data_IF_609269515401
#
_entry.id   IF_609269515401
#
_cell.length_a   1.000
_cell.length_b   1.000
_cell.length_c   1.000
_cell.angle_alpha   90.00
_cell.angle_beta   90.00
_cell.angle_gamma   90.00
#
_symmetry.space_group_name_H-M   'P 1'
#
loop_
_entity.id
_entity.type
_entity.pdbx_description
1 polymer ?
#
# COMPACT_ATOMS: atom_id res chain seq x y z
N UNK A 1 11.89 -9.63 -15.35
CA UNK A 1 11.21 -10.06 -13.90
C UNK A 1 9.64 -8.93 -13.90
N UNK A 2 9.66 -8.42 -15.00
CA UNK A 2 8.15 -7.73 -14.95
C UNK A 2 7.26 -8.40 -15.92
N UNK A 3 7.86 -8.84 -17.23
CA UNK A 3 6.83 -9.72 -18.28
C UNK A 3 6.01 -10.75 -17.56
N UNK A 4 6.55 -11.26 -16.57
CA UNK A 4 6.36 -12.51 -15.97
C UNK A 4 5.00 -12.21 -15.04
N UNK A 5 5.14 -11.40 -14.00
CA UNK A 5 3.72 -10.67 -13.19
C UNK A 5 2.48 -10.34 -14.43
N UNK A 6 2.88 -9.61 -15.14
CA UNK A 6 2.12 -9.30 -16.04
C UNK A 6 1.19 -10.60 -16.89
N UNK A 7 2.09 -11.40 -17.08
CA UNK A 7 0.83 -12.90 -17.67
C UNK A 7 0.70 -13.60 -16.58
N UNK A 8 1.06 -12.98 -14.95
CA UNK A 8 0.18 -14.20 -14.23
C UNK A 8 -1.21 -13.41 -13.72
N UNK A 9 -1.28 -12.02 -14.15
CA UNK A 9 -2.94 -11.37 -13.78
C UNK A 9 -3.85 -11.95 -14.49
N UNK A 10 -5.04 -12.49 -13.54
CA UNK A 10 -6.08 -13.17 -14.00
C UNK A 10 -7.26 -11.29 -14.03
N UNK A 11 -7.52 -11.39 -14.39
CA UNK A 11 -8.81 -10.33 -15.22
C UNK A 11 -10.36 -11.11 -14.74
N UNK A 12 -11.34 -10.49 -14.23
CA UNK A 12 -12.35 -10.80 -14.03
C UNK A 12 -13.55 -9.47 -14.13
N UNK A 13 -14.13 -9.67 -15.28
CA UNK A 13 -15.43 -8.80 -15.80
C UNK A 13 -16.31 -9.29 -15.17
N UNK A 14 -17.13 -8.10 -13.98
CA UNK A 14 -18.64 -8.50 -13.85
C UNK A 14 -19.52 -7.32 -14.94
N UNK A 15 -20.17 -7.98 -15.39
CA UNK A 15 -21.33 -6.81 -16.25
C UNK A 15 -22.28 -6.39 -14.83
N UNK A 16 -22.28 -4.81 -15.15
CA UNK A 16 -23.89 -4.43 -14.58
C UNK A 16 -24.54 -4.55 -15.57
N UNK A 17 -25.57 -5.33 -14.85
CA UNK A 17 -26.65 -5.85 -15.20
C UNK A 17 -26.82 -4.41 -14.89
N UNK A 18 -28.25 -3.76 -16.08
CA UNK A 18 -28.97 -2.72 -15.70
C UNK A 18 -30.20 -2.67 -14.89
N UNK A 19 -29.46 -1.87 -13.42
CA UNK A 19 -30.80 -1.86 -12.77
C UNK A 19 -31.97 -1.04 -13.26
N UNK A 20 -33.00 -1.92 -13.12
CA UNK A 20 -33.89 -1.39 -13.38
C UNK A 20 -34.33 -0.53 -12.31
N UNK A 21 -34.01 0.91 -12.26
CA UNK A 21 -33.96 2.29 -11.60
C UNK A 21 -35.24 2.64 -11.81
N UNK A 22 -36.51 1.87 -11.56
CA UNK A 22 -37.74 3.04 -11.31
C UNK A 22 -37.41 3.99 -10.63
N UNK A 23 -37.52 5.09 -10.62
CA UNK A 23 -37.32 6.46 -9.84
C UNK A 23 -36.27 6.22 -9.02
N UNK A 24 -35.41 7.20 -9.15
CA UNK A 24 -35.19 8.84 -8.66
C UNK A 24 -34.41 8.44 -7.20
N UNK A 25 -33.03 7.95 -7.66
CA UNK A 25 -31.90 8.31 -6.53
C UNK A 25 -31.36 9.44 -7.22
N UNK A 26 -32.41 10.61 -7.41
CA UNK A 26 -31.56 11.85 -8.06
C UNK A 26 -30.88 12.68 -6.30
N UNK A 27 -29.97 11.95 -5.66
CA UNK A 27 -29.70 12.87 -4.91
C UNK A 27 -28.99 14.47 -5.53
N UNK A 28 -29.27 15.01 -5.40
CA UNK A 28 -28.63 16.22 -5.59
C UNK A 28 -27.43 16.21 -6.57
N UNK A 29 -27.09 16.92 -7.52
CA UNK A 29 -26.08 17.40 -8.13
C UNK A 29 -24.75 17.12 -8.55
N UNK A 30 -24.44 15.79 -7.88
CA UNK A 30 -23.36 14.84 -8.18
C UNK A 30 -23.72 13.76 -8.85
N UNK A 31 -23.83 13.81 -10.23
CA UNK A 31 -24.21 13.11 -10.92
C UNK A 31 -23.32 11.87 -11.28
N UNK A 32 -22.45 10.91 -10.40
CA UNK A 32 -21.33 10.50 -10.31
C UNK A 32 -21.57 9.32 -9.27
N UNK A 33 -22.97 8.74 -8.96
CA UNK A 33 -22.77 7.48 -8.68
C UNK A 33 -23.77 6.65 -8.96
N UNK A 34 -23.96 5.95 -9.67
CA UNK A 34 -24.14 4.44 -10.37
C UNK A 34 -23.25 2.95 -9.94
N UNK A 35 -23.92 2.27 -8.90
CA UNK A 35 -22.81 1.27 -8.20
C UNK A 35 -22.14 1.53 -7.68
N UNK A 36 -22.29 1.61 -5.91
CA UNK A 36 -21.31 1.92 -4.96
C UNK A 36 -20.69 -0.25 -5.03
N UNK A 37 -19.83 -0.06 -5.01
CA UNK A 37 -19.28 -1.54 -4.99
C UNK A 37 -17.93 -1.17 -4.05
N UNK A 38 -17.76 -2.46 -3.76
CA UNK A 38 -16.69 -3.01 -2.40
C UNK A 38 -16.44 -4.25 -3.19
N UNK A 39 -14.89 -4.24 -2.18
CA UNK A 39 -14.59 -5.81 -1.98
C UNK A 39 -14.04 -5.67 -0.93
N UNK A 40 -14.14 -7.40 -0.11
CA UNK A 40 -13.96 -7.58 1.03
C UNK A 40 -13.41 -9.16 0.88
N UNK A 41 -12.89 -9.11 2.12
CA UNK A 41 -12.24 -11.05 2.12
C UNK A 41 -12.43 -11.46 3.27
N UNK A 42 -12.52 -13.29 3.33
CA UNK A 42 -12.49 -13.84 4.40
C UNK A 42 -11.24 -14.43 4.11
N UNK A 43 -10.99 -15.55 5.24
CA UNK A 43 -9.80 -16.27 4.75
C UNK A 43 -9.65 -17.02 3.27
N UNK A 44 -11.25 -17.74 2.77
CA UNK A 44 -11.22 -18.22 1.97
C UNK A 44 -11.64 -17.63 0.49
N UNK A 45 -12.56 -16.67 0.67
CA UNK A 45 -13.49 -15.74 -0.06
C UNK A 45 -13.22 -14.25 -0.54
N UNK A 46 -13.88 -13.89 -1.77
CA UNK A 46 -13.69 -12.60 -1.69
C UNK A 46 -15.61 -12.27 -1.93
N UNK A 47 -15.89 -10.90 -1.63
CA UNK A 47 -16.68 -10.78 -1.89
C UNK A 47 -16.93 -9.66 -2.42
N UNK A 48 -17.92 -9.59 -3.62
CA UNK A 48 -18.19 -8.48 -4.70
C UNK A 48 -19.02 -7.79 -4.47
N UNK A 49 -19.17 -6.91 -3.97
CA UNK A 49 -20.78 -6.06 -4.38
C UNK A 49 -20.24 -4.80 -5.31
N UNK A 50 -21.42 -5.52 -6.33
CA UNK A 50 -22.12 -4.69 -7.33
C UNK A 50 -23.36 -4.72 -7.86
N UNK A 51 -23.84 -3.37 -8.15
CA UNK A 51 -25.08 -3.26 -8.32
C UNK A 51 -26.26 -3.54 -8.26
N UNK A 52 -26.26 -3.38 -6.67
CA UNK A 52 -27.39 -3.91 -6.00
C UNK A 52 -27.31 -5.48 -5.72
N UNK A 53 -25.94 -5.88 -5.99
CA UNK A 53 -25.85 -7.49 -5.51
C UNK A 53 -24.72 -7.57 -4.79
N UNK A 54 -24.51 -8.88 -3.98
CA UNK A 54 -23.08 -9.48 -3.35
C UNK A 54 -22.85 -10.82 -3.79
N UNK A 55 -21.63 -10.50 -4.43
CA UNK A 55 -21.08 -12.22 -5.19
C UNK A 55 -19.92 -12.69 -4.34
N UNK A 56 -20.23 -13.79 -3.89
CA UNK A 56 -18.96 -14.56 -3.15
C UNK A 56 -18.45 -15.54 -3.92
N UNK A 57 -17.17 -15.40 -3.85
CA UNK A 57 -16.24 -15.88 -5.00
C UNK A 57 -14.54 -16.83 -4.20
N UNK A 58 -14.40 -17.92 -4.57
CA UNK A 58 -13.23 -18.80 -4.41
C UNK A 58 -11.91 -17.61 -4.62
N UNK A 59 -11.09 -17.52 -3.18
CA UNK A 59 -9.86 -16.29 -3.84
C UNK A 59 -8.93 -17.28 -4.59
N UNK A 60 -8.25 -16.49 -5.56
CA UNK A 60 -7.23 -17.25 -6.66
C UNK A 60 -8.20 -17.56 -7.65
N UNK A 61 -8.89 -18.17 -7.52
CA UNK A 61 -9.48 -18.82 -8.66
C UNK A 61 -10.74 -18.00 -9.03
N UNK A 62 -11.31 -17.28 -8.32
CA UNK A 62 -12.55 -16.40 -8.58
C UNK A 62 -13.96 -17.06 -8.80
N UNK A 63 -13.83 -18.16 -8.83
CA UNK A 63 -15.28 -19.19 -9.17
C UNK A 63 -16.48 -18.66 -8.32
N UNK A 64 -17.39 -18.62 -8.65
CA UNK A 64 -18.37 -17.83 -8.02
C UNK A 64 -18.82 -19.16 -7.36
N UNK A 65 -19.26 -18.84 -6.25
CA UNK A 65 -19.81 -20.02 -5.19
C UNK A 65 -21.18 -19.35 -5.04
N UNK A 66 -21.62 -18.07 -4.64
CA UNK A 66 -22.90 -17.90 -4.16
C UNK A 66 -23.45 -16.40 -4.93
N UNK A 67 -24.99 -15.86 -4.86
CA UNK A 67 -24.89 -14.57 -5.26
C UNK A 67 -26.16 -14.09 -4.12
N UNK A 68 -26.22 -13.11 -3.68
CA UNK A 68 -27.40 -12.95 -3.32
C UNK A 68 -27.90 -11.11 -3.73
N UNK A 69 -28.95 -10.90 -3.82
CA UNK A 69 -29.58 -9.77 -4.01
C UNK A 69 -29.45 -8.94 -2.84
N UNK A 70 -29.27 -7.31 -2.66
CA UNK A 70 -28.82 -6.68 -1.99
C UNK A 70 -30.62 -6.08 -2.10
N UNK A 71 -31.22 -5.47 -0.54
CA UNK A 71 -32.65 -4.56 -1.08
C UNK A 71 -32.39 -3.59 -0.95
N UNK A 72 -32.57 -2.35 -1.82
CA UNK A 72 -33.19 -1.37 -2.32
C UNK A 72 -32.46 0.03 -1.76
N UNK A 73 -30.56 -0.40 -1.37
CA UNK A 73 -30.02 0.78 -0.90
C UNK A 73 -29.26 0.76 -1.53
N UNK A 74 -28.32 2.03 -1.52
CA UNK A 74 -27.10 1.82 -2.06
C UNK A 74 -25.94 1.26 -0.85
N UNK A 75 -25.13 0.35 -1.67
CA UNK A 75 -24.46 -0.47 -0.76
C UNK A 75 -23.00 0.26 -0.65
N UNK A 76 -22.12 0.71 0.40
CA UNK A 76 -21.38 1.57 0.04
C UNK A 76 -20.24 0.96 0.27
N UNK A 77 -19.99 0.23 1.69
CA UNK A 77 -18.72 -0.46 2.10
C UNK A 77 -18.57 -1.91 2.56
N UNK A 78 -17.99 -2.88 2.34
CA UNK A 78 -18.18 -4.25 3.31
C UNK A 78 -16.51 -4.61 4.24
N UNK A 79 -17.20 -5.41 4.92
CA UNK A 79 -16.31 -6.29 6.20
C UNK A 79 -16.69 -7.69 6.28
N UNK A 80 -15.78 -8.25 6.13
CA UNK A 80 -15.96 -9.95 6.44
C UNK A 80 -15.31 -10.17 7.88
N UNK A 81 -16.27 -10.73 8.85
CA UNK A 81 -15.46 -11.37 9.47
C UNK A 81 -16.23 -12.65 10.22
N UNK A 82 -15.05 -13.48 10.24
CA UNK A 82 -15.12 -15.00 11.17
C UNK A 82 -16.23 -15.78 9.64
N UNK A 83 -17.86 -15.48 10.21
CA UNK A 83 -18.50 -16.57 9.24
C UNK A 83 -19.61 -15.46 8.83
N UNK A 84 -19.66 -13.96 8.98
CA UNK A 84 -20.50 -13.21 8.37
C UNK A 84 -19.82 -11.88 7.40
N UNK A 85 -20.53 -11.26 6.97
CA UNK A 85 -20.41 -10.52 5.56
C UNK A 85 -21.14 -9.09 6.07
N UNK A 86 -20.82 -8.36 6.48
CA UNK A 86 -21.38 -6.66 6.96
C UNK A 86 -21.52 -5.54 5.84
N UNK A 87 -22.24 -4.83 5.72
CA UNK A 87 -22.41 -4.19 4.32
C UNK A 87 -23.58 -3.28 4.78
N UNK A 88 -22.08 -1.59 4.73
CA UNK A 88 -22.70 -0.55 5.20
C UNK A 88 -23.29 -0.09 3.65
N UNK A 89 -24.63 0.42 4.65
CA UNK A 89 -25.24 1.59 3.38
C UNK A 89 -25.86 2.70 3.90
N UNK A 90 -26.18 4.15 3.39
CA UNK A 90 -26.36 4.86 4.15
C UNK A 90 -27.20 5.26 5.32
N UNK A 91 -28.43 4.09 5.18
CA UNK A 91 -29.33 4.00 6.00
C UNK A 91 -29.13 2.90 7.32
N UNK A 92 -27.81 2.54 7.10
CA UNK A 92 -28.09 1.22 7.85
C UNK A 92 -26.60 0.26 7.80
N UNK A 93 -26.62 -0.61 8.39
CA UNK A 93 -25.92 -2.18 8.13
C UNK A 93 -26.46 -3.41 8.30
N UNK A 94 -26.10 -4.01 7.02
CA UNK A 94 -26.82 -5.34 6.71
C UNK A 94 -26.25 -6.40 7.01
N UNK A 95 -26.35 -7.41 7.88
CA UNK A 95 -25.49 -8.48 8.41
C UNK A 95 -26.17 -9.45 7.55
N UNK A 96 -25.01 -10.60 6.93
CA UNK A 96 -25.43 -11.87 6.22
C UNK A 96 -24.32 -13.08 7.27
N UNK A 97 -25.01 -14.10 6.73
CA UNK A 97 -24.52 -14.93 6.91
C UNK A 97 -23.24 -15.10 5.76
N UNK A 98 -22.06 -16.40 6.10
CA UNK A 98 -21.39 -16.71 4.99
C UNK A 98 -21.97 -17.14 3.42
N UNK A 99 -23.52 -17.99 3.89
CA UNK A 99 -23.72 -18.39 2.73
C UNK A 99 -24.49 -17.53 1.75
N UNK A 100 -24.19 -15.81 2.28
CA UNK A 100 -25.10 -14.96 1.66
C UNK A 100 -26.48 -14.60 1.91
N UNK A 101 -26.80 -14.86 3.22
CA UNK A 101 -28.22 -15.07 3.36
C UNK A 101 -28.58 -13.56 4.70
N UNK A 102 -29.25 -13.05 4.18
CA UNK A 102 -29.24 -11.78 5.00
C UNK A 102 -30.46 -11.96 6.11
N UNK A 103 -29.34 -11.77 7.52
CA UNK A 103 -29.88 -11.80 8.83
C UNK A 103 -30.74 -10.94 9.23
N UNK A 104 -29.44 -10.19 9.14
CA UNK A 104 -30.62 -8.50 10.20
C UNK A 104 -30.28 -6.89 9.17
N UNK A 105 -30.86 -6.62 9.17
CA UNK A 105 -30.97 -4.99 8.82
C UNK A 105 -31.01 -4.13 10.17
N UNK A 106 -30.00 -3.51 10.37
CA UNK A 106 -29.83 -2.65 11.74
C UNK A 106 -29.61 -1.29 11.28
N UNK A 107 -31.08 -0.36 11.08
CA UNK A 107 -30.96 0.66 10.81
C UNK A 107 -30.32 2.04 11.59
N UNK A 108 -29.96 2.79 11.03
CA UNK A 108 -29.25 4.21 11.44
C UNK A 108 -30.72 5.16 12.35
N UNK A 109 -30.36 5.72 12.87
CA UNK A 109 -31.14 7.06 13.20
C UNK A 109 -30.95 8.09 12.55
N UNK A 110 -29.81 8.19 12.32
CA UNK A 110 -29.35 9.03 11.62
C UNK A 110 -28.41 8.92 10.21
N UNK A 111 -29.13 9.13 9.23
CA UNK A 111 -28.30 9.11 8.49
C UNK A 111 -26.50 9.71 7.93
N UNK A 112 -25.80 8.63 7.28
CA UNK A 112 -24.53 9.01 6.94
C UNK A 112 -24.04 8.51 5.89
N UNK A 113 -22.62 9.09 5.23
CA UNK A 113 -22.49 8.47 4.15
C UNK A 113 -20.90 7.83 4.34
N UNK A 114 -21.44 6.67 4.28
CA UNK A 114 -20.14 5.65 4.86
C UNK A 114 -19.12 5.57 3.90
N UNK A 115 -17.73 6.04 4.30
CA UNK A 115 -16.15 5.64 3.09
C UNK A 115 -15.39 4.49 3.60
N UNK A 116 -15.62 4.15 4.69
CA UNK A 116 -14.68 2.74 5.08
C UNK A 116 -15.48 2.30 6.30
N UNK A 117 -15.25 0.97 6.30
CA UNK A 117 -15.58 0.37 7.52
C UNK A 117 -14.30 -0.62 8.05
N UNK A 118 -14.08 -0.97 9.08
CA UNK A 118 -13.29 -1.80 9.75
C UNK A 118 -13.72 -2.57 10.99
N UNK A 119 -13.65 -3.73 11.01
CA UNK A 119 -13.16 -4.50 12.51
C UNK A 119 -12.53 -4.95 13.03
N UNK A 120 -12.69 -4.64 14.43
CA UNK A 120 -11.64 -5.34 16.01
C UNK A 120 -12.67 -5.15 16.79
N UNK A 121 -12.07 -6.01 17.96
CA UNK A 121 -11.98 -6.52 19.23
C UNK A 121 -13.85 -6.81 19.37
N UNK A 122 -14.75 -7.38 18.60
CA UNK A 122 -15.90 -7.90 18.17
C UNK A 122 -16.87 -6.35 18.18
N UNK A 123 -16.23 -5.36 17.32
CA UNK A 123 -17.17 -4.32 17.20
C UNK A 123 -16.53 -4.05 15.56
N UNK A 124 -17.59 -3.32 14.82
CA UNK A 124 -17.73 -2.81 13.80
C UNK A 124 -17.56 -1.29 13.59
N UNK A 125 -16.51 -0.88 13.38
CA UNK A 125 -16.26 0.70 13.15
C UNK A 125 -16.59 1.24 11.98
N UNK A 126 -17.22 1.95 11.45
CA UNK A 126 -18.15 2.76 10.10
C UNK A 126 -17.56 4.21 10.33
N UNK A 127 -16.78 4.22 9.63
CA UNK A 127 -16.86 5.73 9.29
C UNK A 127 -17.44 6.23 8.16
N UNK A 128 -17.55 8.08 8.36
CA UNK A 128 -18.25 8.78 6.97
C UNK A 128 -18.31 10.06 6.67
N UNK A 129 -19.39 10.70 6.45
CA UNK A 129 -19.73 11.95 6.60
C UNK A 129 -21.20 11.86 7.08
N UNK A 130 -21.46 12.72 8.00
CA UNK A 130 -22.95 13.15 8.64
C UNK A 130 -23.57 14.35 7.63
N UNK A 131 -24.24 14.58 7.13
CA UNK A 131 -24.53 15.81 6.27
C UNK A 131 -25.95 16.27 7.30
N UNK A 132 -25.37 17.72 7.30
CA UNK A 132 -25.81 18.80 7.77
C UNK A 132 -26.91 19.38 7.20
N UNK A 133 -28.09 20.10 7.67
CA UNK A 133 -29.08 20.55 6.56
C UNK A 133 -29.04 20.84 5.11
N UNK A 134 -27.20 21.84 5.55
CA UNK A 134 -26.63 22.62 3.86
C UNK A 134 -26.06 21.10 3.47
N UNK A 135 -26.22 20.49 2.30
CA UNK A 135 -25.23 19.63 1.79
C UNK A 135 -24.11 19.90 1.75
N UNK A 136 -23.32 20.99 2.33
CA UNK A 136 -22.41 21.13 1.75
C UNK A 136 -21.22 21.24 2.43
N UNK A 137 -22.06 21.36 4.17
CA UNK A 137 -21.10 21.05 5.40
C UNK A 137 -21.55 19.77 5.77
N UNK A 138 -20.44 18.74 6.05
CA UNK A 138 -20.42 17.49 7.07
C UNK A 138 -19.60 17.73 8.00
N UNK A 139 -19.55 16.55 9.16
CA UNK A 139 -19.39 16.31 10.37
C UNK A 139 -18.55 14.79 10.11
N UNK A 140 -17.29 14.97 9.96
CA UNK A 140 -16.66 14.03 9.93
C UNK A 140 -17.34 12.81 11.28
N UNK A 141 -17.57 11.62 11.13
CA UNK A 141 -18.17 10.58 12.05
C UNK A 141 -17.66 9.10 12.24
N UNK A 142 -17.73 8.70 13.37
CA UNK A 142 -17.73 7.56 14.02
C UNK A 142 -18.55 6.81 14.18
N UNK A 143 -19.12 5.71 13.70
CA UNK A 143 -20.21 4.80 14.87
C UNK A 143 -19.54 3.66 15.14
N UNK A 144 -20.01 3.21 16.18
CA UNK A 144 -19.02 1.91 16.81
C UNK A 144 -20.50 1.11 17.10
N UNK A 145 -20.16 -0.33 16.28
CA UNK A 145 -21.49 -1.16 16.08
C UNK A 145 -20.85 -2.63 17.37
N UNK A 146 -22.00 -3.07 17.90
CA UNK A 146 -21.40 -4.69 18.71
C UNK A 146 -21.83 -5.77 16.87
N UNK A 147 -20.72 -6.00 17.26
CA UNK A 147 -20.45 -7.67 15.79
C UNK A 147 -21.68 -8.32 16.27
N UNK A 148 -22.15 -8.74 17.56
CA UNK A 148 -23.08 -9.94 17.97
C UNK A 148 -24.78 -9.26 17.57
N UNK A 149 -25.21 -8.13 18.01
CA UNK A 149 -26.44 -7.69 17.42
C UNK A 149 -26.51 -6.71 16.31
N UNK A 150 -25.57 -6.27 15.99
CA UNK A 150 -25.54 -4.76 15.37
C UNK A 150 -26.22 -3.80 16.31
N UNK A 151 -26.26 -3.71 17.78
CA UNK A 151 -26.90 -2.59 18.33
C UNK A 151 -25.36 -1.48 17.79
N UNK A 152 -25.84 -0.51 17.80
CA UNK A 152 -25.14 0.99 18.12
C UNK A 152 -24.85 1.06 19.28
N UNK A 153 -23.76 0.83 19.67
CA UNK A 153 -22.75 1.42 21.04
C UNK A 153 -22.77 3.00 21.14
N UNK A 154 -21.95 3.49 20.15
CA UNK A 154 -21.89 4.59 20.41
C UNK A 154 -21.39 5.29 18.83
N UNK A 155 -21.79 6.90 18.69
CA UNK A 155 -21.50 7.66 17.85
C UNK A 155 -20.34 8.78 18.61
N UNK A 156 -19.30 8.83 17.93
CA UNK A 156 -17.80 10.30 18.04
C UNK A 156 -17.98 10.96 16.39
N UNK A 157 -18.08 12.30 16.43
CA UNK A 157 -17.48 13.06 15.93
C UNK A 157 -16.06 13.61 15.50
N UNK A 158 -15.45 13.47 14.42
CA UNK A 158 -14.07 13.92 14.56
C UNK A 158 -13.56 15.04 14.90
N UNK A 159 -13.07 15.58 15.41
CA UNK A 159 -12.20 16.83 16.62
C UNK A 159 -12.13 18.16 14.94
N UNK A 160 -11.26 17.15 14.30
CA UNK A 160 -10.55 17.90 13.26
C UNK A 160 -11.30 17.51 11.52
N UNK A 161 -11.69 16.48 11.32
CA UNK A 161 -11.54 16.06 9.67
C UNK A 161 -13.39 16.74 9.78
N UNK A 162 -13.87 17.36 9.03
CA UNK A 162 -15.02 17.82 8.51
C UNK A 162 -15.35 16.21 7.06
N UNK A 163 -14.74 15.82 7.05
CA UNK A 163 -14.69 14.49 5.79
C UNK A 163 -13.89 13.25 7.13
N UNK A 164 -14.42 12.19 7.27
CA UNK A 164 -13.59 10.70 7.30
C UNK A 164 -13.74 9.96 6.37
N UNK A 165 -12.55 9.75 5.55
CA UNK A 165 -12.69 8.45 4.41
C UNK A 165 -12.19 7.46 4.47
N UNK A 166 -11.26 7.32 5.93
CA UNK A 166 -10.39 6.10 6.03
C UNK A 166 -10.68 5.63 7.43
N UNK A 167 -11.01 4.32 7.57
CA UNK A 167 -10.19 3.62 9.32
C UNK A 167 -9.48 2.57 9.16
N UNK A 168 -8.62 2.57 9.63
CA UNK A 168 -8.25 1.75 9.61
C UNK A 168 -7.02 1.50 10.95
N UNK A 169 -6.42 0.08 11.95
CA UNK A 169 -6.26 -0.19 13.04
C UNK A 169 -4.78 -0.91 12.94
N UNK A 170 -3.54 0.21 13.31
CA UNK A 170 -2.24 -0.05 13.67
C UNK A 170 -1.85 -1.29 14.54
N UNK A 171 -1.92 -2.11 13.61
CA UNK A 171 -1.34 -3.90 14.51
C UNK A 171 -0.54 -3.54 15.47
N UNK A 172 0.31 -2.70 15.80
CA UNK A 172 1.51 -2.52 16.85
C UNK A 172 0.74 -1.83 18.19
N UNK A 173 -0.07 -0.76 17.48
CA UNK A 173 -0.13 0.08 18.86
C UNK A 173 -1.73 -0.38 19.30
N UNK A 174 -2.08 -0.96 18.56
CA UNK A 174 -3.47 -0.93 18.34
C UNK A 174 -4.59 0.00 18.88
N UNK A 175 -3.92 0.85 18.40
CA UNK A 175 -4.90 2.38 17.73
C UNK A 175 -5.66 2.18 16.72
N UNK A 176 -6.77 2.79 16.45
CA UNK A 176 -7.65 3.98 15.51
C UNK A 176 -7.03 4.84 14.36
N UNK A 177 -6.62 4.79 13.52
CA UNK A 177 -6.49 5.67 12.35
C UNK A 177 -7.55 5.98 11.57
N UNK A 178 -7.48 7.65 11.77
CA UNK A 178 -8.82 7.81 10.74
C UNK A 178 -8.11 9.04 9.84
N UNK A 179 -8.54 8.62 8.77
CA UNK A 179 -7.96 9.64 7.79
C UNK A 179 -8.78 10.11 7.13
N UNK A 180 -8.68 11.43 6.68
CA UNK A 180 -9.99 12.52 6.72
C UNK A 180 -9.44 13.25 5.22
N UNK A 181 -10.22 14.96 5.30
CA UNK A 181 -10.28 15.94 5.07
C UNK A 181 -10.86 17.13 6.32
N UNK A 182 -10.39 18.32 6.18
CA UNK A 182 -11.08 19.34 6.42
C UNK A 182 -10.55 20.59 5.65
N UNK A 183 -11.95 20.71 4.93
CA UNK A 183 -11.92 20.63 4.10
C UNK A 183 -11.33 20.47 2.37
N UNK A 184 -10.52 21.13 1.99
CA UNK A 184 -9.50 20.48 0.80
C UNK A 184 -7.93 20.28 1.72
N UNK A 185 -7.80 20.36 2.92
CA UNK A 185 -6.79 19.82 4.09
C UNK A 185 -6.53 18.15 4.60
N UNK A 186 -5.97 17.72 4.40
CA UNK A 186 -5.15 16.50 4.87
C UNK A 186 -5.71 16.40 6.37
N UNK A 187 -6.70 15.82 6.79
CA UNK A 187 -6.33 15.34 8.32
C UNK A 187 -6.27 13.66 9.02
N UNK A 188 -5.67 13.89 9.81
CA UNK A 188 -5.35 12.55 10.57
C UNK A 188 -5.61 12.48 12.11
N UNK A 189 -6.60 11.81 12.15
CA UNK A 189 -6.82 11.51 14.09
C UNK A 189 -6.35 10.06 14.23
N UNK A 190 -5.22 9.92 15.50
CA UNK A 190 -4.96 8.84 16.30
C UNK A 190 -5.97 8.57 17.52
N UNK A 191 -6.69 7.19 17.25
CA UNK A 191 -7.84 7.07 18.58
C UNK A 191 -7.22 6.07 19.22
N UNK A 192 -7.40 5.95 20.60
CA UNK A 192 -7.18 4.36 21.31
C UNK A 192 -8.23 3.68 21.32
N UNK A 193 -8.46 2.69 21.59
CA UNK A 193 -9.70 1.52 21.76
C UNK A 193 -11.01 2.10 22.26
N UNK A 194 -10.81 2.66 22.84
CA UNK A 194 -12.26 3.25 23.72
C UNK A 194 -12.66 5.21 23.15
N UNK A 195 -12.18 5.17 21.80
CA UNK A 195 -12.07 6.55 21.38
C UNK A 195 -12.04 7.85 21.72
N UNK A 196 -10.85 7.30 22.71
CA UNK A 196 -10.45 8.85 23.04
C UNK A 196 -8.59 9.23 22.46
N UNK A 197 -9.29 10.82 22.12
CA UNK A 197 -7.81 11.17 20.89
C UNK A 197 -6.57 11.19 21.36
N UNK A 198 -5.48 10.23 20.95
CA UNK A 198 -4.29 9.98 21.36
C UNK A 198 -3.19 11.18 20.87
N UNK A 199 -3.51 10.96 19.07
CA UNK A 199 -2.84 12.11 18.18
C UNK A 199 -3.26 12.34 17.33
N UNK A 200 -2.75 13.67 16.69
CA UNK A 200 -3.43 14.61 15.76
C UNK A 200 -2.11 14.23 14.64
N UNK A 201 -1.97 13.76 13.55
CA UNK A 201 -1.25 13.85 12.35
C UNK A 201 -1.26 15.33 11.80
N UNK A 202 -0.46 16.06 11.91
CA UNK A 202 -0.56 17.45 11.67
C UNK A 202 0.24 17.07 10.03
N UNK A 203 -0.52 18.01 9.15
CA UNK A 203 0.45 18.54 7.97
C UNK A 203 1.85 18.68 7.76
N UNK A 204 2.54 18.05 7.36
CA UNK A 204 3.60 18.98 7.53
C UNK A 204 4.39 19.78 5.74
N UNK A 205 3.47 19.32 5.45
CA UNK A 205 3.48 20.10 4.16
C UNK A 205 2.28 21.09 3.53
N UNK A 206 1.90 22.47 3.77
CA UNK A 206 0.78 22.84 3.02
C UNK A 206 0.29 22.54 1.65
N UNK A 207 -1.39 22.20 1.42
CA UNK A 207 -2.05 21.79 0.50
C UNK A 207 -1.98 20.32 -0.35
N UNK A 208 -1.81 18.96 0.85
CA UNK A 208 -1.47 18.04 0.70
C UNK A 208 -2.97 17.51 0.32
N UNK A 209 -3.79 18.21 0.06
CA UNK A 209 -4.85 17.35 -0.32
C UNK A 209 -5.88 16.44 0.25
N UNK A 210 -6.55 15.89 0.05
CA UNK A 210 -7.67 14.77 1.10
C UNK A 210 -6.88 13.57 1.33
N UNK A 211 -6.70 13.05 2.55
CA UNK A 211 -5.88 11.45 2.77
C UNK A 211 -6.87 10.56 2.39
N UNK A 212 -6.89 9.66 1.26
CA UNK A 212 -7.77 8.91 0.99
C UNK A 212 -7.73 7.58 1.83
N UNK A 213 -6.14 6.90 1.65
CA UNK A 213 -5.95 5.87 2.72
C UNK A 213 -5.37 6.33 3.44
N UNK A 214 -5.08 4.28 4.66
CA UNK A 214 -3.79 4.15 5.47
C UNK A 214 -3.45 3.06 5.23
N UNK A 215 -2.76 2.40 5.09
CA UNK A 215 -2.03 0.91 5.73
C UNK A 215 -0.72 1.35 6.84
N UNK A 216 -0.42 -0.03 6.98
CA UNK A 216 0.54 -0.30 8.15
C UNK A 216 1.78 -1.11 7.62
N UNK A 217 2.64 -1.21 7.98
CA UNK A 217 3.87 -2.63 8.01
C UNK A 217 3.82 -2.86 9.18
N UNK A 218 4.72 -3.66 9.17
CA UNK A 218 5.07 -4.73 10.49
C UNK A 218 5.53 -4.43 11.41
N UNK A 219 6.01 -3.00 11.29
CA UNK A 219 6.87 -2.40 12.26
C UNK A 219 5.36 -1.23 13.15
N UNK A 220 4.45 -0.51 12.82
CA UNK A 220 3.32 -0.02 12.65
C UNK A 220 4.05 1.32 12.19
N UNK A 221 4.53 1.52 11.16
CA UNK A 221 4.84 2.93 9.94
C UNK A 221 3.47 3.01 9.63
N UNK A 222 2.61 4.01 9.49
CA UNK A 222 1.87 4.37 8.89
C UNK A 222 2.05 4.64 7.32
N UNK A 223 1.50 4.10 6.18
CA UNK A 223 1.66 4.84 4.87
C UNK A 223 0.50 4.94 4.38
N UNK A 224 0.32 6.50 4.62
CA UNK A 224 -0.35 7.44 3.62
C UNK A 224 -0.96 7.40 2.54
N UNK A 225 -1.59 7.58 1.62
CA UNK A 225 -2.23 8.09 0.44
C UNK A 225 -3.00 9.58 0.39
N UNK A 226 -2.31 10.64 -0.11
CA UNK A 226 -3.09 11.75 0.13
C UNK A 226 -2.85 12.16 -1.12
N UNK A 227 -3.93 12.86 -1.86
CA UNK A 227 -3.34 13.39 -3.41
C UNK A 227 -2.77 12.94 -4.30
N UNK A 228 -1.74 13.31 -4.59
CA UNK A 228 -0.53 12.54 -5.62
C UNK A 228 0.73 12.69 -4.92
N UNK A 229 0.85 12.54 -3.28
CA UNK A 229 1.12 12.21 -2.77
C UNK A 229 1.49 10.56 -1.52
N UNK A 230 2.62 9.80 -1.40
CA UNK A 230 2.54 8.78 -0.44
C UNK A 230 3.49 9.10 0.45
N UNK A 231 2.96 9.21 1.67
CA UNK A 231 3.67 9.07 3.11
C UNK A 231 3.74 7.93 4.06
N UNK A 232 4.96 8.36 4.66
CA UNK A 232 5.51 7.46 5.60
C UNK A 232 5.27 8.03 7.09
N UNK A 233 4.96 7.57 7.87
CA UNK A 233 4.87 8.42 8.89
C UNK A 233 5.48 6.80 10.31
N UNK A 234 5.92 7.29 11.30
CA UNK A 234 5.98 6.59 12.28
C UNK A 234 4.33 6.03 13.46
N UNK A 235 4.28 5.37 14.24
CA UNK A 235 3.28 4.90 14.61
C UNK A 235 2.65 6.28 15.86
N UNK A 236 3.78 6.90 16.25
CA UNK A 236 3.13 8.09 16.80
C UNK A 236 2.49 9.03 15.43
N UNK A 237 2.82 9.23 14.98
CA UNK A 237 2.08 9.95 13.94
C UNK A 237 3.36 11.28 13.48
N UNK A 238 4.69 10.95 13.57
CA UNK A 238 5.31 11.81 13.29
C UNK A 238 5.85 11.11 11.94
N UNK A 239 5.83 12.15 10.73
CA UNK A 239 6.32 12.12 8.99
C UNK A 239 7.87 11.57 9.48
N UNK A 240 8.02 10.45 8.41
CA UNK A 240 9.27 10.08 8.05
C UNK A 240 9.51 10.36 7.09
N UNK A 241 9.21 9.97 5.80
CA UNK A 241 9.10 10.84 4.50
C UNK A 241 8.21 10.21 3.58
N UNK A 242 8.32 11.00 2.34
CA UNK A 242 7.27 11.26 1.58
C UNK A 242 7.69 10.68 0.03
N UNK A 243 6.87 10.60 -1.27
CA UNK A 243 7.41 10.46 -2.36
C UNK A 243 6.15 10.69 -3.13
N UNK A 244 5.93 10.94 -4.37
CA UNK A 244 5.04 11.43 -5.46
C UNK A 244 4.66 10.19 -6.02
N UNK A 245 3.42 9.97 -5.95
CA UNK A 245 2.63 8.87 -7.24
C UNK A 245 2.62 9.52 -8.50
N UNK A 246 2.52 10.71 -8.37
CA UNK A 246 2.55 11.24 -10.02
C UNK A 246 3.65 11.04 -10.84
N UNK A 247 3.74 10.86 -12.34
CA UNK A 247 4.95 11.12 -13.06
C UNK A 247 4.70 12.68 -13.98
N UNK A 248 5.32 13.48 -13.79
CA UNK A 248 5.45 14.79 -14.25
C UNK A 248 4.57 15.52 -13.97
N UNK A 249 4.07 16.58 -14.94
CA UNK A 249 2.87 17.03 -14.70
C UNK A 249 1.37 16.31 -14.90
N UNK A 250 1.12 14.91 -14.94
CA UNK A 250 0.48 14.18 -15.37
C UNK A 250 -0.81 14.28 -13.97
N UNK A 251 -2.25 14.53 -13.96
CA UNK A 251 -2.99 14.75 -12.66
C UNK A 251 -3.32 12.96 -12.53
N UNK A 252 -3.42 12.75 -11.48
CA UNK A 252 -3.31 11.42 -11.03
C UNK A 252 -4.57 11.44 -10.21
N UNK A 253 -5.17 10.63 -9.73
CA UNK A 253 -6.50 10.16 -8.97
C UNK A 253 -5.72 9.30 -7.95
N UNK A 254 -6.22 9.11 -6.60
CA UNK A 254 -5.98 8.25 -5.37
C UNK A 254 -6.67 7.29 -5.44
N UNK A 255 -7.24 6.27 -5.67
CA UNK A 255 -7.79 5.14 -5.06
C UNK A 255 -7.68 4.31 -4.11
N UNK A 256 -6.65 3.58 -3.62
CA UNK A 256 -6.31 3.06 -2.47
C UNK A 256 -4.86 2.62 -2.81
N UNK A 257 -4.78 1.79 -1.46
CA UNK A 257 -3.09 1.62 -0.89
C UNK A 257 -3.56 0.54 -0.09
N UNK A 258 -2.29 -0.74 -0.68
CA UNK A 258 -2.29 -1.76 0.39
C UNK A 258 -0.79 -1.68 0.82
N UNK A 259 -0.63 -2.27 2.35
CA UNK A 259 1.28 -2.56 2.49
C UNK A 259 1.21 -4.00 2.77
N UNK A 260 1.79 -5.13 1.44
CA UNK A 260 2.43 -6.13 2.13
C UNK A 260 3.96 -6.61 1.96
N UNK A 261 4.32 -7.80 2.86
CA UNK A 261 5.82 -8.07 2.26
C UNK A 261 6.54 -6.87 1.84
N UNK A 262 6.82 -5.77 2.77
CA UNK A 262 8.00 -5.08 2.85
C UNK A 262 7.82 -4.08 1.16
N UNK A 263 6.86 -4.29 0.65
CA UNK A 263 5.73 -3.60 -0.57
C UNK A 263 4.74 -2.62 -0.31
N UNK A 264 4.99 -1.47 -0.93
CA UNK A 264 3.12 -0.25 -0.76
C UNK A 264 2.82 -0.34 -2.40
N UNK A 265 1.71 -0.97 -1.86
CA UNK A 265 0.80 -1.03 -3.88
C UNK A 265 -0.27 0.09 -3.88
N UNK A 266 -0.29 0.83 -4.25
CA UNK A 266 -0.26 2.31 -4.57
C UNK A 266 -1.54 2.06 -6.07
N UNK A 267 -2.39 2.15 -5.94
CA UNK A 267 -3.65 2.02 -7.00
C UNK A 267 -3.86 3.86 -7.31
N UNK A 268 -3.61 4.04 -8.46
CA UNK A 268 -4.03 5.59 -8.90
C UNK A 268 -4.91 5.49 -10.60
N UNK A 269 -5.82 6.26 -10.68
CA UNK A 269 -5.76 6.54 -12.43
C UNK A 269 -5.02 7.90 -12.66
N UNK A 270 -4.58 7.62 -13.67
CA UNK A 270 -3.65 8.70 -14.63
C UNK A 270 -4.09 9.18 -15.49
N UNK A 271 -4.74 10.51 -15.50
CA UNK A 271 -5.51 11.05 -16.40
C UNK A 271 -6.88 10.82 -16.90
N UNK A 272 -7.34 10.59 -15.47
CA UNK A 272 -8.95 10.13 -15.30
C UNK A 272 -9.49 8.70 -15.71
N UNK A 273 -8.26 8.12 -16.82
CA UNK A 273 -8.46 7.14 -17.56
C UNK A 273 -7.68 6.18 -18.20
N UNK A 274 -6.68 5.74 -17.06
CA UNK A 274 -5.54 5.12 -17.19
C UNK A 274 -4.92 3.94 -15.52
N UNK A 275 -6.15 3.38 -14.81
CA UNK A 275 -5.86 2.45 -13.52
C UNK A 275 -4.20 2.23 -13.93
N UNK A 276 -3.41 2.32 -12.81
CA UNK A 276 -2.41 2.08 -12.39
C UNK A 276 -2.08 1.87 -11.24
N UNK A 277 -1.26 0.30 -10.82
CA UNK A 277 -1.01 -0.25 -10.24
C UNK A 277 0.62 0.74 -9.86
N UNK A 278 0.56 1.06 -8.66
CA UNK A 278 2.50 1.38 -8.60
C UNK A 278 2.91 0.88 -7.30
N UNK A 279 4.30 0.54 -7.30
CA UNK A 279 5.08 -0.58 -6.34
C UNK A 279 6.11 0.32 -5.84
N UNK A 280 6.12 0.17 -4.11
CA UNK A 280 6.91 1.23 -3.45
C UNK A 280 7.97 0.30 -2.75
N UNK A 281 9.06 0.11 -2.73
CA UNK A 281 9.95 -0.28 -1.54
C UNK A 281 9.25 0.41 0.20
N UNK A 282 9.75 0.00 1.35
CA UNK A 282 9.50 1.02 2.73
C UNK A 282 9.84 2.50 2.71
N UNK A 283 10.88 2.17 1.82
CA UNK A 283 11.44 3.66 1.28
C UNK A 283 10.95 4.92 0.85
N UNK A 284 9.83 4.19 0.37
CA UNK A 284 8.86 5.24 -0.91
C UNK A 284 9.41 5.14 -2.26
N UNK A 285 10.84 4.22 -2.50
CA UNK A 285 11.03 4.17 -4.04
C UNK A 285 10.53 3.41 -4.75
N UNK A 286 10.08 3.95 -5.73
CA UNK A 286 9.03 3.07 -6.59
C UNK A 286 10.16 2.18 -7.32
N UNK A 287 9.17 0.74 -7.55
CA UNK A 287 10.20 -0.02 -7.51
C UNK A 287 9.52 -1.18 -8.86
N UNK A 288 8.08 -0.32 -9.27
CA UNK A 288 7.71 -1.13 -10.05
C UNK A 288 6.47 -0.28 -10.83
N UNK A 289 5.90 -0.10 -11.64
CA UNK A 289 4.56 0.11 -12.64
C UNK A 289 3.62 -0.75 -13.11
N UNK A 290 2.68 -1.31 -13.07
CA UNK A 290 1.40 -2.20 -13.44
C UNK A 290 0.47 -1.41 -14.14
N UNK A 291 0.50 -1.36 -15.80
CA UNK A 291 -1.05 -0.79 -16.22
C UNK A 291 -2.00 -1.74 -16.71
N UNK A 292 -3.00 -1.65 -15.35
CA UNK A 292 -4.07 -2.40 -15.59
C UNK A 292 -4.98 -3.02 -16.63
N UNK A 293 -5.31 -1.80 -17.59
CA UNK A 293 -6.10 -1.83 -18.63
C UNK A 293 -5.28 -1.40 -19.90
N UNK A 294 -5.58 -1.48 -21.15
CA UNK A 294 -4.30 -1.85 -22.69
C UNK A 294 -5.39 -0.29 -23.00
N UNK A 295 -6.30 -0.17 -22.54
CA UNK A 295 -7.20 1.24 -23.50
C UNK A 295 -7.68 2.21 -22.01
N UNK A 296 -7.86 3.40 -22.29
CA UNK A 296 -8.51 4.72 -22.26
C UNK A 296 -9.90 4.19 -21.45
N UNK A 297 -10.25 3.80 -19.95
CA UNK A 297 -11.35 3.71 -19.38
C UNK A 297 -11.72 4.46 -18.13
N UNK A 298 -12.62 5.52 -18.69
CA UNK A 298 -12.80 6.00 -16.86
C UNK A 298 -12.68 5.33 -15.88
N UNK A 299 -11.92 5.94 -14.96
CA UNK A 299 -12.44 5.07 -13.45
C UNK A 299 -12.83 5.46 -12.47
N UNK A 300 -14.48 5.17 -11.55
CA UNK A 300 -14.68 5.92 -10.84
C UNK A 300 -14.77 5.26 -9.28
N UNK A 301 -13.85 4.36 -9.30
CA UNK A 301 -13.08 3.69 -8.01
C UNK A 301 -12.65 2.84 -8.28
N UNK A 302 -11.70 2.78 -6.86
CA UNK A 302 -10.66 1.85 -6.61
C UNK A 302 -11.06 1.22 -4.95
N UNK A 303 -10.28 0.06 -5.49
CA UNK A 303 -9.99 -0.89 -4.04
C UNK A 303 -8.78 -1.52 -4.13
N UNK A 304 -7.51 -1.52 -3.61
CA UNK A 304 -6.80 -2.83 -3.03
C UNK A 304 -6.81 -3.76 -1.43
N UNK A 305 -6.86 -4.89 -1.45
CA UNK A 305 -6.83 -5.62 -0.54
C UNK A 305 -5.88 -6.62 -0.53
N UNK A 306 -5.09 -7.30 0.27
CA UNK A 306 -4.81 -8.33 0.16
C UNK A 306 -4.76 -9.60 1.17
N UNK A 307 -4.50 -10.89 0.94
CA UNK A 307 -4.28 -11.95 1.82
C UNK A 307 -3.19 -12.80 1.99
N UNK A 308 -2.22 -11.56 2.27
CA UNK A 308 -0.32 -12.20 2.49
C UNK A 308 -0.56 -13.00 2.01
N UNK A 309 -1.03 -13.66 0.59
CA UNK A 309 -0.57 -14.61 -0.69
C UNK A 309 -0.82 -13.75 -1.78
N UNK A 310 -2.25 -13.02 -2.01
CA UNK A 310 -2.32 -12.53 -3.47
C UNK A 310 -2.68 -11.19 -3.12
N UNK A 311 -2.41 -10.36 -4.05
CA UNK A 311 -3.24 -8.84 -4.08
C UNK A 311 -4.38 -8.92 -4.70
N UNK A 312 -5.46 -8.27 -4.25
CA UNK A 312 -7.12 -7.91 -4.85
C UNK A 312 -7.32 -6.23 -5.50
N UNK A 313 -7.74 -5.93 -6.49
CA UNK A 313 -7.67 -5.21 -6.60
C UNK A 313 -9.12 -4.53 -7.79
N UNK A 314 -10.16 -4.06 -7.01
CA UNK A 314 -11.44 -3.61 -7.52
C UNK A 314 -11.53 -2.57 -8.43
N UNK A 315 -11.93 -2.26 -9.69
CA UNK A 315 -12.45 -1.50 -9.71
C UNK A 315 -13.48 -0.91 -10.59
N UNK A 316 -13.79 0.11 -11.02
CA UNK A 316 -15.21 0.69 -11.41
C UNK A 316 -14.79 0.93 -12.92
N UNK A 317 -14.76 0.26 -13.62
CA UNK A 317 -14.52 1.15 -15.08
C UNK A 317 -15.45 1.36 -15.96
N UNK A 318 -15.45 2.16 -16.78
CA UNK A 318 -16.64 2.81 -18.26
C UNK A 318 -15.78 2.71 -19.50
N UNK A 319 -16.08 1.97 -20.42
CA UNK A 319 -15.14 1.65 -21.70
C UNK A 319 -16.37 1.27 -22.58
N UNK A 320 -16.10 2.07 -23.92
CA UNK A 320 -17.28 2.39 -25.02
C UNK A 320 -18.73 2.63 -24.57
N UNK A 321 -18.83 3.21 -23.56
CA UNK A 321 -20.37 3.74 -23.22
C UNK A 321 -20.71 2.26 -21.72
N UNK A 322 -20.44 1.33 -21.76
CA UNK A 322 -20.73 0.40 -21.05
C UNK A 322 -19.82 0.38 -19.42
N UNK A 323 -20.51 0.18 -18.40
CA UNK A 323 -19.71 0.03 -16.58
C UNK A 323 -19.85 -1.45 -16.16
N UNK A 324 -18.26 -1.58 -16.23
CA UNK A 324 -18.50 -3.08 -15.53
C UNK A 324 -17.19 -3.07 -14.64
N UNK A 325 -17.06 -3.91 -13.80
CA UNK A 325 -16.25 -4.31 -12.68
C UNK A 325 -15.38 -5.17 -12.89
N UNK A 326 -14.25 -4.70 -12.73
CA UNK A 326 -13.08 -5.88 -12.89
C UNK A 326 -12.73 -5.86 -11.67
N UNK A 327 -12.16 -7.20 -11.19
CA UNK A 327 -11.50 -7.07 -10.37
C UNK A 327 -10.03 -8.15 -10.61
N UNK A 328 -8.89 -7.72 -10.39
CA UNK A 328 -7.78 -7.86 -10.99
C UNK A 328 -7.00 -8.85 -9.83
N UNK A 329 -6.43 -9.98 -10.03
CA UNK A 329 -5.47 -10.08 -8.74
C UNK A 329 -3.90 -11.06 -9.77
N UNK A 330 -3.12 -10.72 -8.12
CA UNK A 330 -2.11 -11.44 -8.60
C UNK A 330 -1.05 -11.80 -7.21
N UNK A 331 -0.34 -12.99 -7.50
CA UNK A 331 0.62 -13.20 -6.37
C UNK A 331 1.60 -11.81 -6.02
N UNK A 332 1.60 -11.41 -4.38
CA UNK A 332 2.72 -10.61 -3.68
C UNK A 332 3.58 -10.96 -4.21
N UNK A 333 4.61 -9.69 -3.98
CA UNK A 333 5.89 -10.00 -4.39
C UNK A 333 6.50 -10.29 -3.29
N UNK A 334 7.24 -11.30 -3.45
CA UNK A 334 8.32 -11.61 -2.37
C UNK A 334 9.69 -10.78 -2.19
N UNK A 335 9.88 -10.47 -0.70
CA UNK A 335 11.40 -9.67 -0.59
C UNK A 335 12.44 -11.15 -1.37
N UNK A 336 13.43 -10.17 -2.02
CA UNK A 336 14.41 -11.60 -2.63
C UNK A 336 14.99 -11.53 -1.36
N UNK A 337 15.66 -12.38 -0.72
CA UNK A 337 16.77 -12.52 0.64
C UNK A 337 17.34 -12.44 -0.63
N UNK A 338 18.79 -11.59 0.03
CA UNK A 338 19.69 -11.38 -0.78
C UNK A 338 20.60 -12.44 0.45
N UNK A 339 20.97 -13.82 -0.64
CA UNK A 339 22.17 -14.63 -0.11
C UNK A 339 23.11 -13.53 -0.63
N UNK A 340 24.02 -13.24 0.42
CA UNK A 340 25.38 -12.75 -0.10
C UNK A 340 25.99 -13.83 0.11
N UNK A 341 26.19 -14.66 -0.77
CA UNK A 341 27.89 -15.36 -1.29
C UNK A 341 29.11 -15.19 -0.82
N UNK A 342 29.33 -15.47 0.73
CA UNK A 342 30.73 -14.93 0.68
C UNK A 342 31.16 -16.00 -0.39
N UNK A 343 31.80 -15.67 -1.57
CA UNK A 343 33.19 -16.79 -1.97
C UNK A 343 34.23 -16.87 -0.60
N UNK A 344 34.14 -17.99 -0.62
CA UNK A 344 35.58 -18.63 0.33
C UNK A 344 36.34 -17.76 -0.75
N UNK A 345 37.59 -17.11 0.02
CA UNK A 345 39.06 -16.76 -0.41
C UNK A 345 39.48 -18.28 -1.12
N UNK A 346 39.55 -18.15 -2.26
CA UNK A 346 40.59 -19.07 -3.31
C UNK A 346 41.53 -19.05 -2.48
N UNK A 347 41.80 -19.71 -1.79
CA UNK A 347 43.09 -20.69 -1.11
C UNK A 347 44.17 -20.83 -2.27
N UNK A 348 45.31 -20.04 -1.86
CA UNK A 348 46.24 -19.64 -2.83
C UNK A 348 47.08 -21.20 -2.97
N UNK A 349 46.97 -22.53 -4.34
CA UNK A 349 47.02 -23.45 -4.02
C UNK A 349 48.97 -23.10 -4.38
N UNK A 350 49.59 -23.27 -2.45
CA UNK A 350 51.20 -23.66 -2.72
C UNK A 350 51.25 -25.14 -3.02
N UNK A 351 52.41 -25.35 -4.18
CA UNK A 351 52.53 -26.40 -4.02
C UNK A 351 53.02 -27.22 -2.67
N UNK A 352 52.29 -28.02 -2.11
CA UNK A 352 53.78 -28.92 -1.24
C UNK A 352 53.93 -29.98 -1.76
N UNK A 353 55.18 -30.38 -2.08
CA UNK A 353 56.05 -32.01 -2.23
C UNK A 353 54.90 -33.02 -1.62
N UNK A 354 55.12 -34.17 -1.84
CA UNK A 354 54.38 -35.22 -1.29
C UNK A 354 54.96 -35.61 -0.09
N UNK A 355 54.46 -35.38 0.96
CA UNK A 355 54.59 -36.36 2.03
C UNK A 355 53.38 -36.92 2.72
N UNK A 356 53.78 -38.30 3.36
CA UNK A 356 53.03 -39.34 3.38
C UNK A 356 51.47 -39.47 4.17
N UNK A 357 50.34 -40.47 3.74
CA UNK A 357 48.92 -39.84 4.15
C UNK A 357 48.50 -39.67 5.42
N UNK A 358 48.14 -38.34 5.87
CA UNK A 358 47.45 -38.16 7.49
C UNK A 358 45.84 -38.25 6.85
N UNK A 359 45.24 -38.37 8.26
CA UNK A 359 43.97 -38.88 8.87
C UNK A 359 43.03 -37.78 7.83
N UNK A 360 41.85 -37.75 7.53
CA UNK A 360 40.48 -36.63 6.97
C UNK A 360 40.26 -36.44 8.10
N UNK A 361 40.35 -35.06 8.28
CA UNK A 361 39.39 -34.31 8.78
C UNK A 361 37.68 -34.00 8.95
N UNK A 362 37.09 -34.50 9.96
CA UNK A 362 35.45 -33.87 9.59
C UNK A 362 35.33 -32.87 9.23
N UNK A 363 34.05 -32.65 8.97
CA UNK A 363 33.30 -31.74 8.41
C UNK A 363 33.59 -30.54 9.30
N UNK A 364 34.02 -29.27 9.20
CA UNK A 364 33.54 -28.23 10.00
C UNK A 364 32.42 -27.23 9.54
N UNK A 365 31.07 -27.34 10.67
CA UNK A 365 29.75 -26.41 10.11
C UNK A 365 30.68 -24.68 10.12
N UNK A 366 30.12 -24.63 9.00
CA UNK A 366 30.10 -23.01 8.36
C UNK A 366 29.64 -22.09 8.89
N UNK A 367 29.50 -21.38 10.13
CA UNK A 367 28.92 -20.53 10.52
C UNK A 367 29.03 -18.78 9.55
N UNK A 368 27.88 -18.24 9.15
CA UNK A 368 27.45 -16.93 8.41
C UNK A 368 27.35 -16.18 9.56
N UNK A 369 28.57 -15.34 9.57
CA UNK A 369 28.28 -14.16 10.18
C UNK A 369 28.12 -12.87 9.05
N UNK A 370 26.66 -12.24 9.87
CA UNK A 370 26.20 -10.75 8.73
C UNK A 370 27.84 -9.73 8.45
N UNK A 371 27.65 -9.50 7.54
CA UNK A 371 28.81 -8.11 7.55
C UNK A 371 27.92 -7.16 8.12
N UNK A 372 28.72 -6.23 9.20
CA UNK A 372 28.90 -4.88 9.64
C UNK A 372 27.94 -3.69 8.42
N UNK A 373 26.77 -2.98 8.69
CA UNK A 373 26.52 -2.03 7.62
C UNK A 373 27.16 -1.26 7.13
N UNK A 374 28.49 -0.99 7.27
CA UNK A 374 29.52 -0.03 6.74
C UNK A 374 30.65 -0.30 6.09
N UNK A 375 30.37 -1.46 5.66
CA UNK A 375 31.83 -1.97 4.06
C UNK A 375 30.87 -1.40 2.66
N UNK A 376 32.34 -1.15 2.39
CA UNK A 376 31.76 -1.02 1.17
C UNK A 376 33.17 -1.64 0.28
N UNK A 377 32.84 -1.93 -1.29
CA UNK A 377 34.15 -2.42 -1.75
C UNK A 377 34.30 -1.49 -3.02
N UNK A 378 35.72 -0.78 -3.13
CA UNK A 378 36.35 -0.10 -4.23
C UNK A 378 37.14 -0.31 -4.65
N UNK A 379 37.19 0.12 -5.75
CA UNK A 379 38.12 -0.70 -7.02
C UNK A 379 39.36 0.84 -7.41
N UNK A 380 40.43 0.28 -6.65
CA UNK A 380 41.31 1.22 -6.72
C UNK A 380 42.58 0.69 -8.25
N UNK A 381 42.35 1.12 -9.05
CA UNK A 381 43.29 0.73 -10.13
C UNK A 381 42.64 -1.13 -10.66
N UNK A 382 43.95 -2.02 -10.47
CA UNK A 382 43.52 -3.23 -10.53
C UNK A 382 42.86 -4.18 -9.43
N UNK A 383 43.05 -3.35 -7.94
CA UNK A 383 42.36 -4.07 -6.74
C UNK A 383 41.41 -3.64 -6.69
N UNK A 384 40.61 -5.00 -5.94
CA UNK A 384 39.53 -4.46 -5.14
C UNK A 384 40.24 -4.37 -3.52
N UNK A 385 39.62 -3.31 -2.60
CA UNK A 385 39.84 -2.99 -1.34
C UNK A 385 38.05 -2.32 -0.77
N UNK A 386 38.00 -3.14 0.30
CA UNK A 386 37.24 -3.34 1.60
C UNK A 386 37.52 -1.91 2.22
N UNK A 387 36.57 -0.98 2.09
CA UNK A 387 36.66 0.02 2.70
C UNK A 387 35.48 0.10 4.11
N UNK A 388 35.68 0.23 5.49
CA UNK A 388 34.68 0.29 6.51
C UNK A 388 34.46 2.10 6.51
N UNK A 389 33.73 3.00 5.64
CA UNK A 389 33.28 4.21 5.68
C UNK A 389 33.03 4.84 6.97
N UNK A 390 33.04 3.81 8.22
CA UNK A 390 33.17 4.32 9.64
C UNK A 390 34.40 5.34 10.09
N UNK A 391 35.09 4.72 9.77
CA UNK A 391 36.18 5.14 9.51
C UNK A 391 36.85 6.21 8.95
N UNK A 392 35.90 6.99 8.36
CA UNK A 392 36.44 8.01 7.59
C UNK A 392 34.86 9.55 8.16
N UNK A 393 34.11 8.98 8.85
CA UNK A 393 33.55 10.00 9.41
C UNK A 393 34.15 11.67 9.67
N UNK A 394 33.59 12.38 8.95
CA UNK A 394 34.18 13.93 9.05
C UNK A 394 35.23 13.54 7.80
N UNK A 395 35.56 13.27 6.57
CA UNK A 395 36.47 13.40 5.58
C UNK A 395 35.52 13.28 4.04
N UNK A 396 35.82 14.82 3.49
CA UNK A 396 35.18 14.26 1.96
C UNK A 396 35.69 13.09 1.12
N UNK A 397 34.61 12.75 0.23
CA UNK A 397 34.97 11.81 -0.21
C UNK A 397 36.57 11.46 -1.27
N UNK A 398 36.76 12.71 -1.33
CA UNK A 398 37.94 12.65 -2.37
C UNK A 398 39.28 12.68 -1.35
N UNK A 399 38.93 12.71 -0.11
CA UNK A 399 39.80 12.78 0.99
C UNK A 399 40.48 11.10 1.68
N UNK A 400 38.46 10.15 1.64
CA UNK A 400 38.90 8.66 1.60
C UNK A 400 39.13 8.41 0.42
N UNK A 401 39.24 8.51 -0.60
CA UNK A 401 39.56 7.99 -1.52
C UNK A 401 40.97 8.09 -2.27
N UNK A 402 41.69 9.48 -1.46
CA UNK A 402 43.19 9.77 -1.90
C UNK A 402 43.68 9.13 -0.77
N UNK A 403 43.01 8.59 0.49
CA UNK A 403 43.71 8.10 1.57
C UNK A 403 43.87 6.25 1.48
N UNK A 404 42.37 5.80 0.80
CA UNK A 404 42.46 4.97 0.45
C UNK A 404 43.01 4.12 -0.61
N UNK A 405 42.75 4.95 -2.01
CA UNK A 405 44.13 4.38 -3.09
C UNK A 405 44.88 5.25 -3.56
N UNK A 406 45.40 6.07 -2.51
CA UNK A 406 46.91 7.39 -2.83
C UNK A 406 46.54 7.76 -4.06
N UNK A 407 45.54 8.27 -3.89
CA UNK A 407 45.53 9.49 -5.16
C UNK A 407 44.98 10.66 -5.36
N UNK A 408 45.36 11.63 -6.37
CA UNK A 408 45.35 13.34 -6.55
C UNK A 408 43.85 13.62 -6.21
N UNK A 409 43.06 14.74 -5.84
CA UNK A 409 41.75 14.86 -5.70
C UNK A 409 40.97 15.27 -7.53
N UNK A 410 41.35 14.75 -8.16
CA UNK A 410 41.19 15.07 -9.50
C UNK A 410 40.48 13.55 -9.83
N UNK A 411 39.89 12.56 -9.36
CA UNK A 411 39.29 11.36 -9.49
C UNK A 411 37.81 11.77 -9.88
N UNK A 412 37.33 10.70 -11.04
CA UNK A 412 35.77 10.71 -11.34
C UNK A 412 35.29 9.73 -11.02
N UNK A 413 34.42 9.56 -10.62
CA UNK A 413 33.62 8.71 -9.72
C UNK A 413 32.14 8.21 -10.55
N UNK A 414 32.22 6.95 -10.82
CA UNK A 414 30.96 6.63 -11.57
C UNK A 414 30.00 5.87 -10.32
N UNK A 415 28.96 5.86 -11.54
CA UNK A 415 28.01 4.93 -10.22
C UNK A 415 27.10 4.10 -11.41
N UNK A 416 26.60 2.89 -11.80
CA UNK A 416 26.22 2.12 -11.97
C UNK A 416 24.38 2.21 -11.47
N UNK A 417 23.95 2.81 -12.69
CA UNK A 417 22.18 2.93 -12.42
C UNK A 417 21.13 1.19 -13.30
N UNK A 418 22.26 0.30 -12.82
CA UNK A 418 21.59 -0.76 -13.68
C UNK A 418 21.19 -1.08 -15.19
N UNK A 419 21.61 0.08 -15.95
CA UNK A 419 21.91 0.11 -17.53
C UNK A 419 23.28 0.84 -18.28
N UNK A 420 23.59 1.61 -17.49
CA UNK A 420 25.25 2.10 -17.74
C UNK A 420 25.89 2.16 -16.73
N UNK A 421 26.99 3.02 -16.68
CA UNK A 421 28.36 3.37 -16.09
C UNK A 421 27.52 4.95 -16.16
N UNK A 422 27.74 5.97 -15.29
CA UNK A 422 27.93 7.03 -15.69
C UNK A 422 28.47 7.95 -14.37
N UNK A 423 29.21 8.90 -14.88
CA UNK A 423 30.20 9.92 -14.18
C UNK A 423 28.92 10.35 -13.03
N UNK A 424 29.33 10.47 -11.67
CA UNK A 424 28.48 11.19 -10.82
C UNK A 424 28.92 12.34 -10.18
N UNK A 425 27.78 13.62 -10.32
CA UNK A 425 27.66 14.47 -9.49
C UNK A 425 28.48 14.44 -7.91
N UNK A 426 28.80 15.79 -7.19
CA UNK A 426 29.20 15.57 -5.88
C UNK A 426 28.11 14.76 -4.99
N UNK A 427 27.11 15.57 -4.87
CA UNK A 427 25.80 15.11 -4.75
C UNK A 427 25.52 13.54 -4.38
N UNK A 428 25.30 13.15 -5.78
CA UNK A 428 24.96 12.17 -5.92
C UNK A 428 26.34 10.66 -5.81
N UNK A 429 27.74 10.92 -5.28
CA UNK A 429 28.34 10.21 -4.67
C UNK A 429 28.02 10.02 -3.25
N UNK A 430 27.94 11.14 -2.80
CA UNK A 430 27.14 11.07 -0.71
C UNK A 430 26.36 9.78 -1.28
N UNK A 431 24.86 10.45 -1.72
CA UNK A 431 23.96 9.35 -1.73
C UNK A 431 24.88 7.89 -2.56
N UNK A 432 25.01 7.70 -3.26
CA UNK A 432 25.28 6.31 -3.44
C UNK A 432 26.62 5.66 -2.74
N UNK A 433 27.11 6.41 -2.13
CA UNK A 433 27.98 5.88 -1.07
C UNK A 433 27.23 5.39 0.65
N UNK A 434 26.09 6.17 1.21
CA UNK A 434 25.64 5.61 1.36
C UNK A 434 24.39 4.66 1.66
N UNK A 435 24.12 4.63 0.33
CA UNK A 435 23.44 3.61 -0.60
C UNK A 435 24.01 2.04 -0.88
N UNK A 436 25.28 2.07 -0.48
CA UNK A 436 26.37 0.96 -1.11
C UNK A 436 26.14 0.57 -2.26
N UNK A 437 25.99 1.71 -2.86
CA UNK A 437 25.72 1.19 -4.57
C UNK A 437 27.06 1.56 -5.55
N UNK A 438 27.89 1.75 -4.73
CA UNK A 438 29.30 1.92 -5.54
C UNK A 438 30.16 1.32 -6.65
N UNK A 439 30.11 1.12 -7.86
CA UNK A 439 31.49 0.74 -7.98
C UNK A 439 32.17 2.02 -8.81
N UNK A 440 33.26 2.65 -7.91
CA UNK A 440 34.01 3.46 -8.67
C UNK A 440 35.29 2.73 -9.74
N UNK A 441 35.17 2.94 -11.07
CA UNK A 441 35.91 2.59 -11.95
C UNK A 441 37.04 3.46 -12.28
N UNK A 442 38.32 3.63 -12.55
CA UNK A 442 39.47 3.97 -12.38
C UNK A 442 40.06 3.70 -13.76
N UNK A 443 40.20 4.88 -15.39
CA UNK A 443 40.88 4.88 -15.62
C UNK A 443 42.26 5.56 -15.89
N UNK A 444 43.60 5.82 -16.50
CA UNK A 444 44.49 6.50 -16.71
C UNK A 444 44.39 7.44 -18.00
#
# INVERSE_FOLDING_TARGET
>A
MLSELLRRWRRISVPLTRLKTGLGARIGGLGLFPGACDVCADDRHLYVIVGGRVEKRVKGRFELVERAQLPDFYPQRCVASSDRLYITHSRGVLEFTSGLRLIRDAPRSKPIFPFSASVYSNQLYVVGTRLTGNRTSGSGVVEVWGLHNLSLISTYNSRHCSTVYKISLNPVTNHLWLMGADGARFCAEVYDKNMFLVSTVREPIADLGEAVDVDFDESGHAYVLADKYLFKFTMDGSMQTWGSVATGNTYVTPLGLAYSNGYVYVLVSQGHAKPLLLVFDKNLRRVDKVELSSGVAKVFGGRVLHDNKSLYIALAIESSGSREWVVYTAPLLTPRQVVVVHQAPQAKRVQLEPQHPRPQPKPQQVQVEALPQHVVTVVCGSNLVEVDVSRFMGFSIGEMLSRCCGSSPLAKVYGYDGLALRELSPWERVDALVKGSVIVLYTQ
#
